data_IF_759936501668
#
_entry.id   IF_759936501668
#
_cell.length_a   1.000
_cell.length_b   1.000
_cell.length_c   1.000
_cell.angle_alpha   90.00
_cell.angle_beta   90.00
_cell.angle_gamma   90.00
#
_symmetry.space_group_name_H-M   'P 1'
#
loop_
_entity.id
_entity.type
_entity.pdbx_description
1 polymer ?
#
# COMPACT_ATOMS: atom_id res chain seq x y z
N UNK A 1 -24.96 62.11 -11.12
CA UNK A 1 -23.96 61.78 -10.43
C UNK A 1 -24.23 59.79 -11.08
N UNK A 2 -23.03 60.00 -11.70
CA UNK A 2 -22.67 58.57 -12.15
C UNK A 2 -21.41 58.58 -11.93
N UNK A 3 -21.02 57.43 -11.46
CA UNK A 3 -19.70 56.68 -10.94
C UNK A 3 -19.76 55.59 -12.04
N UNK A 4 -19.20 55.23 -12.20
CA UNK A 4 -18.64 54.25 -13.44
C UNK A 4 -18.04 52.86 -12.54
N UNK A 5 -18.21 51.87 -12.79
CA UNK A 5 -17.82 50.25 -12.65
C UNK A 5 -17.65 50.14 -13.76
N UNK A 6 -16.61 50.46 -14.35
CA UNK A 6 -15.19 49.63 -14.95
C UNK A 6 -14.06 49.37 -14.79
N UNK A 7 -13.51 48.83 -14.49
CA UNK A 7 -12.35 47.80 -14.13
C UNK A 7 -12.68 46.28 -12.93
N UNK A 8 -13.27 45.34 -12.98
CA UNK A 8 -12.75 43.75 -12.84
C UNK A 8 -13.28 43.17 -13.85
N UNK A 9 -12.61 43.00 -14.61
CA UNK A 9 -13.08 42.23 -16.23
C UNK A 9 -12.08 41.89 -17.18
N UNK A 10 -10.59 42.40 -16.47
CA UNK A 10 -9.70 42.15 -17.09
C UNK A 10 -7.89 41.71 -16.29
N UNK A 11 -8.37 40.66 -15.31
CA UNK A 11 -7.60 39.91 -14.92
C UNK A 11 -8.23 38.10 -14.86
N UNK A 12 -8.71 37.39 -16.18
CA UNK A 12 -9.59 36.39 -16.19
C UNK A 12 -8.58 36.11 -17.62
N UNK A 13 -8.35 36.87 -18.39
CA UNK A 13 -7.50 36.54 -19.91
C UNK A 13 -6.14 36.57 -20.32
N UNK A 14 -5.39 36.52 -18.81
CA UNK A 14 -3.65 36.79 -18.94
C UNK A 14 -3.15 35.34 -18.65
N UNK A 15 -4.17 34.24 -18.38
CA UNK A 15 -3.71 32.82 -18.39
C UNK A 15 -3.93 31.97 -19.14
N UNK A 16 -4.69 32.53 -20.35
CA UNK A 16 -4.95 31.93 -21.35
C UNK A 16 -4.10 31.94 -22.17
N UNK A 17 -2.61 31.68 -21.76
CA UNK A 17 -0.98 31.75 -22.47
C UNK A 17 -1.30 30.27 -23.10
N UNK A 18 -1.41 30.41 -24.32
CA UNK A 18 -1.13 29.35 -25.56
C UNK A 18 0.28 28.68 -24.64
N UNK A 19 0.03 27.38 -24.22
CA UNK A 19 1.58 26.71 -24.12
C UNK A 19 0.46 25.64 -24.68
N UNK A 20 1.24 25.44 -26.17
CA UNK A 20 0.90 24.69 -27.29
C UNK A 20 1.04 23.18 -26.67
N UNK A 21 -0.50 22.67 -27.26
CA UNK A 21 -0.17 21.41 -26.58
C UNK A 21 0.86 19.62 -27.15
N UNK A 22 1.83 21.13 -27.64
CA UNK A 22 3.00 19.65 -28.36
C UNK A 22 4.04 19.21 -27.41
N UNK A 23 3.97 19.51 -26.20
CA UNK A 23 4.73 18.21 -25.26
C UNK A 23 4.62 17.92 -23.93
N UNK A 24 3.14 17.45 -24.06
CA UNK A 24 2.48 16.32 -23.15
C UNK A 24 3.14 15.25 -23.76
N UNK A 25 3.90 14.85 -22.88
CA UNK A 25 5.32 13.71 -22.36
C UNK A 25 5.03 12.79 -23.31
N UNK A 26 5.26 12.58 -24.72
CA UNK A 26 5.71 11.35 -25.53
C UNK A 26 6.74 10.41 -25.11
N UNK A 27 6.28 10.40 -23.46
CA UNK A 27 7.50 9.48 -23.47
C UNK A 27 7.38 7.66 -23.34
N UNK A 28 6.82 7.07 -24.58
CA UNK A 28 6.57 6.00 -25.16
C UNK A 28 7.45 5.50 -26.14
N UNK A 29 8.07 4.58 -26.26
CA UNK A 29 8.96 4.02 -27.23
C UNK A 29 8.40 2.73 -27.96
N UNK A 30 8.87 2.26 -28.64
CA UNK A 30 8.92 0.81 -29.25
C UNK A 30 10.47 0.50 -28.72
N UNK A 31 9.87 -0.57 -28.17
CA UNK A 31 11.03 -1.53 -27.63
C UNK A 31 10.61 -2.65 -28.16
N UNK A 32 11.74 -3.33 -28.65
CA UNK A 32 12.26 -4.78 -28.95
C UNK A 32 12.40 -6.14 -28.16
N UNK A 33 12.65 -5.37 -26.91
CA UNK A 33 13.72 -6.08 -25.79
C UNK A 33 13.00 -5.56 -23.94
N UNK A 34 13.31 -6.23 -23.52
CA UNK A 34 13.37 -5.84 -21.97
C UNK A 34 14.76 -5.89 -21.55
N UNK A 35 15.63 -4.61 -21.14
CA UNK A 35 16.55 -4.26 -20.37
C UNK A 35 16.74 -5.37 -18.71
N UNK A 36 15.75 -5.48 -18.13
CA UNK A 36 15.81 -6.25 -16.82
C UNK A 36 15.45 -7.28 -16.59
N UNK A 37 14.87 -7.91 -17.92
CA UNK A 37 14.81 -9.58 -18.21
C UNK A 37 15.52 -9.63 -19.23
N UNK A 38 16.03 -9.32 -20.16
CA UNK A 38 17.14 -9.52 -21.00
C UNK A 38 16.10 -10.46 -22.13
N UNK A 39 14.91 -10.32 -22.16
CA UNK A 39 14.35 -11.48 -23.09
C UNK A 39 14.02 -10.15 -24.01
N UNK A 40 13.73 -10.74 -25.39
CA UNK A 40 13.14 -10.23 -26.70
C UNK A 40 12.06 -10.26 -27.39
N UNK A 41 11.43 -9.36 -27.44
CA UNK A 41 9.52 -9.16 -27.52
C UNK A 41 9.28 -9.07 -29.47
N UNK A 42 8.45 -9.28 -29.40
CA UNK A 42 7.30 -9.55 -30.55
C UNK A 42 7.33 -7.78 -30.89
N UNK A 43 6.51 -7.17 -32.06
CA UNK A 43 5.85 -6.13 -32.29
C UNK A 43 4.82 -5.72 -31.69
N UNK A 44 5.30 -4.86 -31.95
CA UNK A 44 3.61 -3.71 -31.07
C UNK A 44 3.98 -3.61 -29.74
N UNK A 45 5.39 -3.78 -29.11
CA UNK A 45 5.68 -3.43 -27.71
C UNK A 45 6.56 -2.04 -27.48
N UNK A 46 5.49 -1.19 -26.29
CA UNK A 46 6.14 0.10 -26.08
C UNK A 46 6.90 0.11 -24.56
N UNK A 47 8.03 0.48 -24.39
CA UNK A 47 8.65 0.90 -23.51
C UNK A 47 7.72 2.12 -22.85
N UNK A 48 7.47 2.54 -21.57
CA UNK A 48 6.52 3.74 -21.22
C UNK A 48 7.65 4.37 -20.14
N UNK A 49 8.07 5.28 -20.04
CA UNK A 49 9.04 6.15 -19.41
C UNK A 49 8.01 7.27 -18.78
N UNK A 50 6.76 7.49 -18.54
CA UNK A 50 6.15 8.34 -18.39
C UNK A 50 6.34 8.26 -16.63
N UNK A 51 6.59 9.54 -15.97
CA UNK A 51 6.68 9.74 -14.53
C UNK A 51 5.68 8.74 -13.77
N UNK A 52 4.17 9.00 -13.84
CA UNK A 52 3.06 8.73 -13.23
C UNK A 52 3.19 7.11 -13.46
N UNK A 53 3.20 6.50 -14.80
CA UNK A 53 3.08 4.97 -14.86
C UNK A 53 4.34 4.40 -14.51
N UNK A 54 5.85 4.77 -14.27
CA UNK A 54 6.89 4.37 -13.58
C UNK A 54 6.67 4.14 -12.19
N UNK A 55 5.95 5.13 -11.92
CA UNK A 55 5.52 4.90 -10.75
C UNK A 55 4.22 4.66 -9.55
N UNK A 56 3.38 4.35 -10.53
CA UNK A 56 2.37 3.22 -10.32
C UNK A 56 2.75 1.81 -10.72
N UNK A 57 3.56 1.94 -11.62
CA UNK A 57 4.03 0.27 -11.69
C UNK A 57 4.99 0.09 -10.58
N UNK A 58 6.04 1.06 -9.72
CA UNK A 58 6.47 0.21 -8.94
C UNK A 58 5.72 0.39 -7.28
N UNK A 59 4.87 1.37 -7.34
CA UNK A 59 3.69 0.89 -6.12
C UNK A 59 3.24 -0.58 -6.29
N UNK A 60 2.91 -0.44 -7.52
CA UNK A 60 2.37 -2.54 -7.89
C UNK A 60 3.21 -3.37 -7.68
N UNK A 61 4.16 -3.45 -8.19
CA UNK A 61 5.75 -4.21 -7.90
C UNK A 61 6.15 -4.13 -6.48
N UNK A 62 5.93 -3.03 -5.39
CA UNK A 62 6.57 -3.31 -4.16
C UNK A 62 5.49 -4.07 -3.13
N UNK A 63 4.01 -4.18 -3.46
CA UNK A 63 3.08 -4.77 -2.81
C UNK A 63 3.38 -6.47 -2.71
N UNK A 64 4.36 -7.08 -3.88
CA UNK A 64 4.92 -8.30 -4.09
C UNK A 64 6.40 -8.60 -3.57
N UNK A 65 7.32 -6.77 -3.20
CA UNK A 65 8.61 -7.14 -2.93
C UNK A 65 8.95 -7.44 -1.50
N UNK A 66 7.67 -7.92 -0.44
CA UNK A 66 7.87 -8.25 0.85
C UNK A 66 8.79 -7.17 1.43
N UNK A 67 10.07 -7.24 2.08
CA UNK A 67 10.92 -6.81 2.87
C UNK A 67 11.98 -5.97 1.86
N UNK A 68 11.85 -6.01 0.38
CA UNK A 68 13.02 -5.64 -0.55
C UNK A 68 12.70 -4.61 -1.23
N UNK A 69 13.36 -3.51 -1.31
CA UNK A 69 13.24 -2.01 -2.12
C UNK A 69 13.64 -2.41 -3.41
N UNK A 70 12.69 -2.06 -4.53
CA UNK A 70 13.50 -1.42 -6.31
C UNK A 70 13.46 -0.48 -6.74
N UNK A 71 14.71 -0.68 -7.13
CA UNK A 71 15.75 0.66 -7.61
C UNK A 71 15.28 0.96 -8.94
N UNK A 72 15.16 -0.02 -10.03
CA UNK A 72 15.13 -0.20 -11.68
C UNK A 72 13.55 -0.69 -11.44
N UNK A 73 12.78 0.02 -12.54
CA UNK A 73 11.19 -0.21 -12.66
C UNK A 73 11.31 -0.07 -14.56
N UNK A 74 11.04 -1.25 -14.61
CA UNK A 74 10.41 -0.94 -16.89
C UNK A 74 9.53 -1.42 -16.92
N UNK A 75 8.45 -0.48 -17.50
CA UNK A 75 6.98 -0.76 -17.77
C UNK A 75 6.97 -0.88 -19.54
N UNK A 76 6.67 -1.73 -19.78
CA UNK A 76 6.22 -1.91 -20.54
C UNK A 76 4.13 -2.59 -21.26
N UNK A 77 4.77 -2.18 -22.47
CA UNK A 77 2.83 -2.17 -23.07
C UNK A 77 2.99 -2.84 -24.59
N UNK A 78 2.22 -3.63 -24.69
CA UNK A 78 2.15 -4.33 -25.62
C UNK A 78 0.50 -3.87 -25.94
N UNK A 79 0.17 -3.64 -27.43
CA UNK A 79 -0.99 -2.99 -27.98
C UNK A 79 -1.52 -4.44 -28.80
N UNK A 80 -2.87 -4.79 -28.47
CA UNK A 80 -3.50 -5.51 -29.33
C UNK A 80 -4.38 -4.94 -29.77
N UNK A 81 -3.65 -5.32 -31.02
CA UNK A 81 -4.32 -4.62 -32.49
C UNK A 81 -6.34 -4.98 -32.82
N UNK A 82 -6.38 -6.48 -32.41
CA UNK A 82 -7.33 -7.33 -32.49
C UNK A 82 -8.28 -6.98 -31.11
N UNK A 83 -8.18 -6.09 -30.61
CA UNK A 83 -8.79 -6.05 -29.18
C UNK A 83 -9.75 -7.06 -28.09
N UNK A 84 -9.14 -8.32 -28.28
CA UNK A 84 -9.33 -9.92 -27.83
C UNK A 84 -8.40 -9.49 -26.82
N UNK A 85 -9.36 -10.06 -25.36
CA UNK A 85 -8.26 -9.97 -24.37
C UNK A 85 -7.39 -11.48 -24.36
N UNK A 86 -8.19 -12.33 -25.26
CA UNK A 86 -7.64 -13.80 -25.16
C UNK A 86 -5.98 -13.63 -26.10
N UNK A 87 -5.78 -12.79 -27.13
CA UNK A 87 -4.60 -12.43 -27.40
C UNK A 87 -3.70 -11.71 -26.59
N UNK A 88 -4.22 -11.05 -25.66
CA UNK A 88 -3.18 -10.25 -24.83
C UNK A 88 -2.51 -11.31 -23.57
N UNK A 89 -3.91 -12.30 -23.28
CA UNK A 89 -3.30 -13.60 -22.49
C UNK A 89 -2.24 -14.78 -22.98
N UNK A 90 -2.93 -14.80 -24.51
CA UNK A 90 -1.63 -15.25 -25.22
C UNK A 90 -0.43 -15.05 -25.75
N UNK A 91 -0.38 -13.48 -25.52
CA UNK A 91 1.21 -12.99 -25.62
C UNK A 91 1.54 -13.12 -24.29
N UNK A 92 0.95 -12.76 -22.57
CA UNK A 92 1.75 -12.83 -22.01
C UNK A 92 2.24 -14.54 -21.38
N UNK A 93 1.23 -15.62 -22.11
CA UNK A 93 2.04 -17.03 -22.01
C UNK A 93 3.11 -17.18 -22.79
N UNK A 94 3.55 -16.79 -24.06
CA UNK A 94 4.77 -16.59 -24.76
C UNK A 94 5.96 -15.88 -24.19
N UNK A 95 5.41 -14.48 -23.04
CA UNK A 95 6.49 -14.15 -22.36
C UNK A 95 7.18 -14.62 -21.64
N UNK A 96 6.24 -15.22 -20.97
CA UNK A 96 6.60 -16.58 -19.36
C UNK A 96 7.30 -17.08 -20.14
N UNK A 97 7.06 -17.95 -21.37
CA UNK A 97 8.25 -18.99 -21.96
C UNK A 97 8.98 -18.57 -22.31
N UNK A 98 9.19 -17.38 -22.95
CA UNK A 98 10.54 -16.72 -23.35
C UNK A 98 11.52 -16.58 -22.32
N UNK A 99 10.73 -15.62 -20.77
CA UNK A 99 11.53 -15.94 -19.45
C UNK A 99 12.41 -17.00 -19.36
N UNK A 100 11.50 -18.09 -19.20
CA UNK A 100 12.05 -19.54 -19.01
C UNK A 100 13.14 -20.27 -19.83
N UNK A 101 13.11 -19.61 -21.28
CA UNK A 101 14.17 -20.40 -22.12
C UNK A 101 15.26 -19.39 -21.51
N UNK A 102 15.52 -18.50 -21.40
CA UNK A 102 16.09 -17.56 -20.83
C UNK A 102 16.90 -17.67 -19.85
N UNK A 103 16.02 -18.83 -19.10
CA UNK A 103 16.81 -19.26 -17.54
C UNK A 103 16.52 -18.90 -16.34
N UNK A 104 15.06 -18.08 -16.58
CA UNK A 104 14.72 -17.34 -15.64
C UNK A 104 13.62 -18.54 -14.73
N UNK A 105 13.98 -18.43 -14.01
CA UNK A 105 12.78 -19.82 -12.79
C UNK A 105 11.49 -18.51 -12.40
N UNK A 106 10.23 -18.80 -12.50
CA UNK A 106 9.41 -17.98 -12.16
C UNK A 106 8.68 -18.92 -10.73
N UNK A 107 8.33 -18.13 -10.25
CA UNK A 107 7.61 -18.58 -8.92
C UNK A 107 6.41 -17.34 -8.54
N UNK A 108 5.29 -17.74 -9.11
CA UNK A 108 3.96 -16.96 -8.63
C UNK A 108 4.02 -16.61 -7.35
N UNK A 109 3.36 -15.37 -7.11
CA UNK A 109 3.27 -15.02 -5.88
C UNK A 109 1.78 -16.12 -5.40
N UNK A 110 1.31 -16.43 -3.98
CA UNK A 110 0.84 -17.34 -3.32
C UNK A 110 -0.65 -16.22 -3.08
N UNK A 111 -0.99 -14.92 -3.04
CA UNK A 111 -1.94 -13.81 -2.99
C UNK A 111 -2.60 -13.70 -4.30
N UNK A 112 -1.64 -13.12 -5.31
CA UNK A 112 -2.33 -12.58 -6.58
C UNK A 112 -1.03 -13.42 -7.46
N UNK A 113 -2.09 -14.13 -8.54
CA UNK A 113 -1.27 -14.81 -9.81
C UNK A 113 -1.32 -13.45 -10.84
N UNK A 114 -1.05 -12.54 -10.79
CA UNK A 114 -0.50 -11.43 -11.81
C UNK A 114 0.79 -11.27 -11.05
N UNK A 115 0.97 -11.69 -10.11
CA UNK A 115 2.45 -11.23 -9.80
C UNK A 115 3.82 -12.64 -9.58
N UNK A 116 4.68 -12.49 -9.86
CA UNK A 116 5.60 -13.53 -9.68
C UNK A 116 7.02 -13.11 -9.49
N UNK A 117 7.69 -13.81 -8.55
CA UNK A 117 9.44 -13.19 -8.46
C UNK A 117 9.97 -14.09 -9.41
N UNK A 118 10.74 -13.61 -9.99
CA UNK A 118 11.75 -13.93 -11.36
C UNK A 118 13.30 -14.44 -10.54
N UNK A 119 13.61 -15.80 -10.61
CA UNK A 119 14.85 -16.19 -10.28
C UNK A 119 16.08 -16.23 -11.29
N UNK A 120 17.31 -15.61 -11.35
CA UNK A 120 18.20 -15.88 -11.76
C UNK A 120 19.51 -15.88 -11.57
N UNK A 121 20.84 -16.29 -11.40
CA UNK A 121 21.93 -16.32 -10.65
C UNK A 121 22.51 -14.58 -10.44
N UNK A 122 22.48 -14.41 -9.11
CA UNK A 122 22.12 -12.79 -8.66
C UNK A 122 21.66 -11.91 -9.16
N UNK A 123 20.34 -12.11 -9.68
CA UNK A 123 19.43 -11.38 -10.10
C UNK A 123 17.97 -12.21 -9.46
N UNK A 124 17.32 -10.58 -8.85
CA UNK A 124 16.06 -11.47 -8.37
C UNK A 124 15.49 -10.29 -9.64
N UNK A 125 14.15 -10.12 -10.00
CA UNK A 125 13.08 -9.48 -10.18
C UNK A 125 11.48 -9.64 -9.49
N UNK A 126 10.67 -8.60 -9.46
CA UNK A 126 9.23 -8.93 -8.98
C UNK A 126 8.29 -8.60 -10.41
N UNK A 127 7.70 -9.02 -10.97
CA UNK A 127 7.31 -8.86 -12.15
C UNK A 127 5.48 -9.01 -12.19
N UNK A 128 4.85 -7.75 -12.77
CA UNK A 128 3.76 -8.31 -12.72
C UNK A 128 2.93 -8.11 -14.21
N UNK A 129 2.12 -8.74 -14.16
CA UNK A 129 1.52 -8.52 -15.30
C UNK A 129 -0.20 -8.88 -15.45
N UNK A 130 -0.72 -8.27 -16.72
CA UNK A 130 -2.44 -7.60 -17.08
C UNK A 130 -2.75 -7.98 -17.92
N UNK A 131 -3.87 -8.50 -18.76
CA UNK A 131 -4.45 -8.49 -19.84
C UNK A 131 -5.67 -7.98 -19.90
N UNK A 132 -5.49 -6.96 -20.74
CA UNK A 132 -6.41 -6.15 -21.11
C UNK A 132 -7.20 -6.24 -23.04
N UNK A 133 -8.28 -5.89 -23.13
CA UNK A 133 -8.61 -5.73 -24.51
C UNK A 133 -7.78 -4.98 -25.52
N UNK A 134 -7.81 -3.84 -24.92
CA UNK A 134 -6.74 -2.93 -25.98
C UNK A 134 -5.42 -3.13 -25.62
N UNK A 135 -4.89 -3.71 -24.75
CA UNK A 135 -2.72 -3.56 -24.59
C UNK A 135 -3.16 -5.37 -23.33
N UNK A 136 -1.88 -5.39 -23.73
CA UNK A 136 -1.52 -6.17 -22.16
C UNK A 136 -0.28 -5.46 -21.50
N UNK A 137 -0.14 -5.37 -20.27
CA UNK A 137 1.06 -4.81 -19.14
C UNK A 137 2.24 -5.77 -18.31
N UNK A 138 3.18 -5.77 -19.02
CA UNK A 138 3.85 -6.18 -18.18
C UNK A 138 5.41 -5.52 -17.48
N UNK A 139 5.50 -5.42 -16.19
CA UNK A 139 6.34 -4.56 -15.79
C UNK A 139 7.59 -5.18 -14.62
N UNK A 140 8.52 -4.94 -14.94
CA UNK A 140 9.46 -5.61 -14.23
C UNK A 140 9.91 -4.75 -13.09
N UNK A 141 10.44 -5.07 -11.97
CA UNK A 141 11.34 -4.47 -11.07
C UNK A 141 12.28 -5.25 -10.48
N UNK A 142 13.57 -4.64 -10.05
CA UNK A 142 14.99 -5.21 -10.19
C UNK A 142 14.58 -5.27 -8.40
N UNK A 143 14.97 -6.17 -7.53
CA UNK A 143 14.82 -5.91 -6.32
C UNK A 143 16.37 -6.40 -5.57
N UNK A 144 16.01 -5.02 -5.09
CA UNK A 144 17.50 -5.11 -4.01
C UNK A 144 17.30 -5.92 -2.35
N UNK A 145 18.64 -6.77 -2.69
CA UNK A 145 18.07 -7.49 -1.31
C UNK A 145 18.17 -6.53 0.25
N UNK A 146 17.40 -6.71 0.80
CA UNK A 146 18.12 -6.20 2.29
C UNK A 146 19.28 -5.94 2.37
N UNK A 147 19.99 -4.80 2.71
CA UNK A 147 21.38 -5.19 3.18
C UNK A 147 21.23 -5.91 4.60
N UNK A 148 21.86 -6.91 4.44
CA UNK A 148 21.75 -7.64 6.05
C UNK A 148 22.33 -6.95 7.28
N UNK A 149 21.00 -6.07 8.03
CA UNK A 149 21.15 -5.46 9.02
C UNK A 149 22.14 -6.46 10.12
N UNK A 150 23.22 -5.04 9.83
CA UNK A 150 24.24 -5.86 10.79
C UNK A 150 23.73 -5.60 12.15
N UNK A 151 23.66 -7.18 12.58
CA UNK A 151 23.35 -7.66 13.94
C UNK A 151 24.30 -7.35 15.08
N UNK A 152 24.37 -5.73 15.25
CA UNK A 152 25.38 -5.43 16.31
C UNK A 152 24.84 -6.08 17.44
N UNK A 153 25.68 -7.46 17.61
CA UNK A 153 25.46 -7.37 18.94
C UNK A 153 25.79 -6.82 19.92
N UNK A 154 24.33 -6.83 21.33
CA UNK A 154 24.61 -5.45 22.14
C UNK A 154 25.49 -5.61 23.06
N UNK A 155 26.55 -4.30 22.62
CA UNK A 155 28.14 -4.75 23.45
C UNK A 155 27.73 -4.87 25.02
N UNK A 156 28.27 -6.06 25.97
CA UNK A 156 27.29 -6.47 27.01
C UNK A 156 28.46 -5.49 27.78
N UNK A 157 27.21 -4.79 28.43
CA UNK A 157 27.27 -3.06 29.26
C UNK A 157 28.15 -3.92 30.84
N UNK A 158 29.71 -3.60 30.97
CA UNK A 158 30.12 -3.91 31.81
C UNK A 158 29.31 -3.75 33.33
N UNK A 159 28.76 -4.01 33.92
CA UNK A 159 28.70 -4.31 35.09
C UNK A 159 28.95 -3.66 36.10
N UNK A 160 28.72 -2.44 36.61
CA UNK A 160 29.28 -1.10 37.69
C UNK A 160 28.99 -1.99 38.82
N UNK A 161 30.16 -2.54 39.50
CA UNK A 161 29.62 -3.48 40.96
C UNK A 161 29.53 -2.29 42.23
N UNK A 162 29.27 -1.13 42.17
CA UNK A 162 29.23 -0.11 43.31
C UNK A 162 27.83 0.49 43.58
N UNK A 163 26.76 0.13 43.42
CA UNK A 163 25.28 1.18 43.94
C UNK A 163 25.36 0.66 44.90
N UNK A 164 25.35 1.65 45.69
CA UNK A 164 25.33 1.36 47.47
C UNK A 164 23.79 1.49 47.67
N UNK A 165 23.29 -0.09 48.40
CA UNK A 165 21.85 -0.06 49.02
C UNK A 165 21.81 0.96 49.85
N UNK A 166 20.98 1.80 49.15
CA UNK A 166 19.78 2.58 50.05
C UNK A 166 18.15 1.70 50.44
N UNK A 167 18.86 1.38 51.75
CA UNK A 167 17.68 0.97 52.62
C UNK A 167 16.59 1.83 52.96
N UNK A 168 15.22 1.85 52.02
CA UNK A 168 14.34 2.81 52.41
C UNK A 168 13.23 2.01 52.97
N UNK A 169 13.05 2.42 53.90
CA UNK A 169 11.38 1.47 54.72
C UNK A 169 10.18 1.61 54.30
N UNK A 170 9.76 0.57 54.09
CA UNK A 170 8.09 -0.04 53.46
C UNK A 170 7.21 1.59 53.59
N UNK A 171 6.50 1.74 52.68
CA UNK A 171 5.18 2.67 52.55
C UNK A 171 4.58 1.23 51.57
N UNK A 172 3.80 1.18 52.22
CA UNK A 172 2.45 0.21 51.55
C UNK A 172 1.70 0.75 50.81
N UNK A 173 1.93 1.17 49.39
CA UNK A 173 1.00 0.87 48.50
C UNK A 173 0.35 -0.20 47.31
N UNK A 174 -0.36 -0.67 47.48
CA UNK A 174 -1.14 -1.46 47.16
C UNK A 174 -0.78 -1.25 45.35
N UNK A 175 0.36 -1.93 44.61
CA UNK A 175 -0.06 -2.14 43.61
C UNK A 175 -0.45 -3.69 43.07
N UNK A 176 -1.88 -3.57 42.72
CA UNK A 176 -2.09 -4.73 41.85
C UNK A 176 -1.84 -4.93 40.68
N UNK A 177 -0.37 -5.71 40.62
CA UNK A 177 -0.06 -6.10 39.57
C UNK A 177 -1.51 -7.15 39.24
N UNK A 178 -2.40 -6.95 38.32
CA UNK A 178 -3.21 -7.51 37.99
C UNK A 178 -2.75 -8.05 36.63
N UNK A 179 -2.36 -9.23 36.46
CA UNK A 179 -2.21 -10.08 34.84
C UNK A 179 -3.43 -10.06 34.42
N UNK A 180 -3.75 -8.99 33.45
CA UNK A 180 -4.66 -9.14 32.66
C UNK A 180 -4.70 -10.78 32.24
N UNK A 181 -5.52 -11.30 32.25
CA UNK A 181 -6.11 -13.00 30.84
C UNK A 181 -5.79 -12.21 29.89
N UNK A 182 -4.58 -12.40 29.20
CA UNK A 182 -3.71 -12.53 27.30
C UNK A 182 -5.33 -13.08 27.01
N UNK A 183 -5.78 -11.61 25.79
CA UNK A 183 -7.17 -11.41 25.28
C UNK A 183 -6.74 -12.54 23.47
N UNK A 184 -6.88 -13.85 23.70
CA UNK A 184 -6.70 -14.76 22.89
C UNK A 184 -7.27 -14.49 21.72
N UNK A 185 -8.43 -13.96 22.00
CA UNK A 185 -9.86 -14.19 21.13
C UNK A 185 -9.60 -12.90 20.01
N UNK A 186 -8.93 -11.58 20.12
CA UNK A 186 -8.70 -10.26 19.70
C UNK A 186 -7.46 -10.48 18.68
N UNK A 187 -6.70 -11.74 19.02
CA UNK A 187 -5.51 -11.63 18.29
C UNK A 187 -5.46 -12.01 16.46
N UNK A 188 -4.75 -11.57 15.73
CA UNK A 188 -4.74 -11.62 14.47
C UNK A 188 -4.95 -10.14 13.73
N UNK A 189 -5.28 -10.63 12.09
CA UNK A 189 -5.70 -9.33 11.21
C UNK A 189 -7.15 -9.26 11.18
N UNK A 190 -7.81 -8.09 10.91
CA UNK A 190 -9.23 -8.03 11.12
C UNK A 190 -9.00 -6.56 10.06
N UNK A 191 -9.92 -6.59 9.39
CA UNK A 191 -10.30 -6.06 7.78
C UNK A 191 -9.19 -6.02 6.94
N UNK A 192 -9.52 -5.02 5.71
CA UNK A 192 -8.56 -5.21 4.37
C UNK A 192 -7.89 -3.96 3.89
N UNK A 193 -6.61 -4.27 4.26
CA UNK A 193 -5.81 -3.14 3.17
C UNK A 193 -5.79 -3.10 1.59
N UNK A 194 -6.12 -4.28 1.39
CA UNK A 194 -6.52 -4.03 -0.18
C UNK A 194 -7.16 -2.71 -0.83
N UNK A 195 -8.25 -2.12 -0.16
CA UNK A 195 -8.39 -1.10 -0.54
C UNK A 195 -9.78 -1.82 -1.65
N UNK A 196 -11.02 -1.78 -1.37
CA UNK A 196 -11.89 -1.94 -2.54
C UNK A 196 -11.71 -1.25 -3.57
N UNK A 197 -11.24 -2.44 -4.62
CA UNK A 197 -10.78 -2.29 -6.30
C UNK A 197 -11.86 -1.64 -6.77
N UNK A 198 -12.04 -0.12 -6.22
CA UNK A 198 -13.30 0.99 -7.24
C UNK A 198 -12.03 1.83 -8.13
N UNK A 199 -10.98 1.32 -8.42
CA UNK A 199 -10.44 1.93 -9.89
C UNK A 199 -11.21 1.09 -11.11
N UNK A 200 -12.43 0.72 -11.36
CA UNK A 200 -12.15 0.16 -12.22
C UNK A 200 -11.58 1.32 -14.00
N UNK A 201 -10.96 0.68 -14.53
CA UNK A 201 -10.81 0.70 -15.45
C UNK A 201 -11.63 0.13 -16.56
N UNK A 202 -12.51 1.59 -17.45
CA UNK A 202 -13.31 1.20 -18.36
C UNK A 202 -12.38 0.62 -19.74
N UNK A 203 -12.14 -1.01 -20.02
CA UNK A 203 -11.76 -1.69 -20.83
C UNK A 203 -11.44 -1.29 -22.30
N UNK A 204 -13.05 -0.46 -23.11
CA UNK A 204 -13.34 0.17 -23.34
C UNK A 204 -12.94 1.51 -24.36
N UNK A 205 -12.26 2.42 -23.09
CA UNK A 205 -12.14 3.41 -23.63
C UNK A 205 -10.43 4.12 -22.65
N UNK A 206 -10.10 3.14 -22.34
CA UNK A 206 -8.78 3.22 -21.53
C UNK A 206 -8.62 4.41 -20.41
N UNK A 207 -9.96 5.20 -19.98
CA UNK A 207 -10.46 5.80 -18.84
C UNK A 207 -10.31 4.64 -17.73
N UNK A 208 -9.91 5.44 -16.51
CA UNK A 208 -10.48 5.31 -15.39
C UNK A 208 -11.42 5.74 -15.03
N UNK A 209 -12.75 4.66 -15.31
CA UNK A 209 -13.98 5.08 -15.01
C UNK A 209 -14.32 5.01 -13.44
N UNK A 210 -13.80 5.67 -12.92
CA UNK A 210 -13.79 5.21 -11.13
C UNK A 210 -14.11 6.97 -10.42
N UNK A 211 -15.01 7.10 -10.19
CA UNK A 211 -15.46 8.33 -9.17
C UNK A 211 -15.17 7.75 -7.85
N UNK A 212 -14.52 6.75 -7.63
CA UNK A 212 -14.56 5.68 -6.45
C UNK A 212 -13.43 6.14 -5.41
N UNK A 213 -13.82 6.68 -3.95
CA UNK A 213 -12.90 6.61 -3.08
C UNK A 213 -12.63 5.34 -2.67
N UNK A 214 -11.48 4.53 -2.53
CA UNK A 214 -11.17 3.16 -2.30
C UNK A 214 -10.73 3.63 -1.21
N UNK A 215 -11.04 2.54 0.03
CA UNK A 215 -10.92 2.73 1.91
C UNK A 215 -10.34 1.17 1.95
N UNK A 216 -9.31 1.11 2.39
CA UNK A 216 -8.57 -0.01 3.28
C UNK A 216 -8.95 0.44 4.71
N UNK A 217 -9.39 0.33 5.42
CA UNK A 217 -8.89 -0.34 7.15
C UNK A 217 -8.72 -1.66 7.79
N UNK A 218 -7.76 -1.38 8.86
CA UNK A 218 -8.14 -2.69 9.30
C UNK A 218 -6.94 -2.56 10.52
N UNK A 219 -7.10 -3.83 11.25
CA UNK A 219 -5.77 -4.01 12.85
C UNK A 219 -5.23 -5.11 12.76
N UNK A 220 -4.30 -5.23 13.49
CA UNK A 220 -3.41 -6.24 14.00
C UNK A 220 -2.84 -6.57 15.19
N UNK A 221 -3.77 -7.19 16.06
CA UNK A 221 -3.08 -7.62 17.53
C UNK A 221 -2.08 -8.55 17.70
N UNK A 222 -1.26 -7.90 18.57
CA UNK A 222 -0.23 -9.17 18.33
C UNK A 222 -0.35 -10.12 20.08
N UNK A 223 0.07 -10.89 20.34
CA UNK A 223 0.38 -11.29 21.40
C UNK A 223 1.14 -10.82 22.39
N UNK A 224 2.29 -9.84 22.32
CA UNK A 224 2.86 -8.80 23.12
C UNK A 224 2.12 -7.69 23.73
N UNK A 225 0.16 -7.73 23.43
CA UNK A 225 0.01 -6.29 23.58
C UNK A 225 -0.12 -5.27 22.72
N UNK A 226 1.19 -5.40 22.17
CA UNK A 226 0.96 -4.05 20.82
C UNK A 226 -0.29 -4.20 19.75
N UNK A 227 -0.59 -3.36 19.44
CA UNK A 227 -1.21 -3.29 18.12
C UNK A 227 -0.91 -2.54 17.10
N UNK A 228 -0.98 -2.60 15.46
CA UNK A 228 -1.16 -1.77 14.30
C UNK A 228 -2.40 -1.66 13.84
N UNK A 229 -2.60 -0.44 13.30
CA UNK A 229 -3.77 -0.24 12.71
C UNK A 229 -3.36 0.59 11.01
N UNK A 230 -3.72 -0.02 10.32
CA UNK A 230 -3.80 1.02 8.40
C UNK A 230 -5.07 1.25 8.19
N UNK A 231 -5.23 2.35 7.78
CA UNK A 231 -6.13 3.12 6.68
C UNK A 231 -5.46 3.89 5.58
N UNK A 232 -5.85 3.24 4.28
CA UNK A 232 -5.42 3.58 3.10
C UNK A 232 -7.57 4.52 2.54
N UNK A 233 -6.94 5.12 1.89
CA UNK A 233 -7.97 5.74 1.38
C UNK A 233 -7.12 6.29 -0.26
N UNK A 234 -7.60 6.15 -1.17
CA UNK A 234 -7.30 6.72 -2.31
C UNK A 234 -8.69 7.06 -3.16
N UNK A 235 -8.34 8.30 -3.89
CA UNK A 235 -9.79 8.66 -5.00
C UNK A 235 -8.67 9.28 -6.17
N UNK A 236 -9.59 8.96 -7.40
CA UNK A 236 -8.98 9.75 -8.49
C UNK A 236 -9.53 11.16 -9.19
N UNK A 237 -10.73 11.43 -8.38
CA UNK A 237 -11.27 12.72 -8.59
C UNK A 237 -11.64 13.68 -7.27
N UNK A 238 -10.86 14.31 -6.39
CA UNK A 238 -9.68 14.57 -6.70
C UNK A 238 -8.91 13.72 -6.83
N UNK A 239 -7.63 13.34 -7.25
CA UNK A 239 -6.83 12.94 -7.18
C UNK A 239 -5.87 12.77 -5.61
N UNK A 240 -6.32 12.15 -4.82
CA UNK A 240 -5.69 12.10 -3.36
C UNK A 240 -5.27 10.49 -2.94
N UNK A 241 -4.24 10.64 -2.25
CA UNK A 241 -3.87 8.94 -1.37
C UNK A 241 -3.98 9.85 -0.22
N UNK A 242 -4.29 8.83 1.12
CA UNK A 242 -3.93 9.39 2.70
C UNK A 242 -3.64 7.90 2.66
N UNK A 243 -2.65 7.77 3.65
CA UNK A 243 -1.98 6.70 4.04
C UNK A 243 -2.07 6.85 5.61
N UNK A 244 -2.60 6.36 6.93
CA UNK A 244 -2.61 6.51 8.28
C UNK A 244 -1.78 5.01 8.69
N UNK A 245 -0.82 5.57 9.34
CA UNK A 245 -0.53 4.28 10.04
C UNK A 245 -0.65 4.63 12.14
N UNK A 246 -1.01 3.55 12.67
CA UNK A 246 -0.89 3.97 14.12
C UNK A 246 -0.49 2.97 14.92
N UNK A 247 0.27 2.89 15.55
CA UNK A 247 0.70 1.90 16.69
C UNK A 247 0.69 1.96 17.70
N UNK A 248 0.74 0.96 18.75
CA UNK A 248 0.05 1.35 20.14
C UNK A 248 -0.10 0.24 21.22
N UNK A 249 -0.20 0.29 22.55
CA UNK A 249 -0.23 -1.09 23.18
C UNK A 249 -2.43 -0.88 23.39
N UNK A 250 -2.58 -2.39 23.54
CA UNK A 250 -3.86 -2.73 23.93
C UNK A 250 -4.27 -3.49 25.22
N UNK A 251 -5.33 -3.54 25.43
CA UNK A 251 -5.72 -4.31 26.76
C UNK A 251 -7.33 -4.53 26.54
N UNK A 252 -6.98 -6.21 26.96
CA UNK A 252 -8.88 -6.53 26.90
C UNK A 252 -9.11 -6.95 28.53
N UNK A 253 -9.99 -6.39 28.66
CA UNK A 253 -10.78 -6.92 30.14
C UNK A 253 -12.56 -7.51 29.79
N UNK A 254 -12.24 -8.43 29.96
CA UNK A 254 -13.80 -8.88 29.28
C UNK A 254 -14.38 -8.58 27.52
N UNK A 255 -15.53 -7.68 27.84
CA UNK A 255 -16.23 -7.34 26.02
C UNK A 255 -15.29 -5.53 26.10
N UNK A 256 -14.22 -5.89 27.25
CA UNK A 256 -14.28 -4.43 27.02
C UNK A 256 -12.52 -4.32 26.38
N UNK A 257 -12.07 -3.20 25.03
CA UNK A 257 -10.86 -2.71 24.46
C UNK A 257 -10.36 -1.40 24.85
N UNK A 258 -9.14 -1.77 25.42
CA UNK A 258 -8.68 -0.08 25.39
C UNK A 258 -7.14 -0.46 24.60
N UNK A 259 -7.66 0.49 24.03
CA UNK A 259 -6.40 1.07 22.63
C UNK A 259 -5.65 2.53 23.23
N UNK A 260 -4.26 1.80 23.28
CA UNK A 260 -3.62 3.32 23.73
C UNK A 260 -2.13 3.48 22.88
N UNK A 261 -2.66 4.56 21.88
CA UNK A 261 -2.26 5.09 20.70
C UNK A 261 -0.64 5.22 21.56
N UNK A 262 0.55 5.10 20.70
CA UNK A 262 1.80 5.65 21.04
C UNK A 262 2.39 6.85 20.13
N UNK A 263 2.44 6.29 18.46
CA UNK A 263 2.10 7.15 17.08
C UNK A 263 0.92 6.97 16.16
N UNK A 264 0.74 7.91 15.93
CA UNK A 264 -0.11 7.77 14.43
C UNK A 264 0.81 8.58 13.40
N UNK A 265 1.12 7.99 12.81
CA UNK A 265 1.56 8.56 11.36
C UNK A 265 0.78 8.77 9.91
N UNK A 266 0.38 9.80 9.72
CA UNK A 266 -0.33 10.48 8.76
C UNK A 266 0.16 10.56 7.71
N UNK A 267 -0.06 10.58 5.99
CA UNK A 267 0.26 11.19 4.96
C UNK A 267 -0.58 11.72 4.11
N UNK A 268 -1.07 12.48 3.30
CA UNK A 268 -1.30 12.21 2.39
C UNK A 268 -1.03 13.25 0.87
N UNK A 269 -1.44 12.92 0.12
CA UNK A 269 -1.00 13.04 -1.21
C UNK A 269 -2.02 13.93 -2.11
N UNK A 270 -1.78 14.90 -2.84
CA UNK A 270 -2.63 15.20 -3.67
C UNK A 270 -1.96 15.42 -5.29
N UNK A 271 -2.35 15.01 -6.05
CA UNK A 271 -1.65 15.15 -7.42
C UNK A 271 -0.27 14.41 -7.78
N UNK A 272 -0.27 13.70 -6.66
CA UNK A 272 0.83 13.02 -6.30
C UNK A 272 1.84 13.58 -5.85
N UNK A 273 2.02 14.74 -5.55
CA UNK A 273 2.82 15.79 -3.93
C UNK A 273 2.14 15.00 -3.07
N UNK A 274 3.38 15.30 -1.84
CA UNK A 274 2.87 15.12 -0.28
C UNK A 274 2.52 16.20 0.19
N UNK A 275 1.37 16.64 0.69
CA UNK A 275 0.89 18.24 1.03
C UNK A 275 0.87 17.60 2.23
N UNK A 276 0.99 16.48 3.04
CA UNK A 276 1.09 16.54 4.56
C UNK A 276 2.00 15.15 4.76
N UNK A 277 2.18 15.23 5.79
CA UNK A 277 3.02 14.20 6.66
C UNK A 277 3.12 14.37 8.14
N UNK A 278 2.20 14.42 8.86
CA UNK A 278 2.22 14.23 10.10
C UNK A 278 2.37 13.82 11.31
N UNK A 279 3.33 13.21 12.45
CA UNK A 279 2.89 12.73 13.36
C UNK A 279 2.36 13.22 14.60
N UNK A 280 1.29 12.02 15.10
CA UNK A 280 0.75 12.25 16.64
C UNK A 280 0.47 11.30 17.70
N UNK A 281 0.09 11.78 18.92
CA UNK A 281 -0.36 10.43 19.78
C UNK A 281 -1.74 10.43 19.85
N UNK A 282 -2.60 10.51 19.31
CA UNK A 282 -3.93 10.29 19.61
C UNK A 282 -4.37 10.05 20.78
N UNK A 283 -5.63 10.21 21.30
CA UNK A 283 -5.95 9.85 22.49
C UNK A 283 -6.33 8.41 23.15
N UNK A 284 -6.34 7.66 24.09
CA UNK A 284 -7.19 6.80 24.19
C UNK A 284 -8.43 6.16 23.94
N UNK A 285 -8.40 5.32 23.33
CA UNK A 285 -9.74 4.87 22.62
C UNK A 285 -9.88 3.52 23.30
N UNK A 286 -11.90 3.61 23.78
CA UNK A 286 -11.90 2.92 24.65
C UNK A 286 -13.59 1.94 23.84
N UNK A 287 -12.98 0.45 23.19
CA UNK A 287 -14.44 -0.09 22.73
C UNK A 287 -15.17 -1.20 23.58
N UNK A 288 -16.28 -1.57 23.57
CA UNK A 288 -17.15 -2.97 23.56
C UNK A 288 -16.55 -3.62 22.25
N UNK A 289 -16.31 -5.11 22.50
CA UNK A 289 -16.01 -5.49 21.30
C UNK A 289 -16.41 -7.03 21.29
N UNK A 290 -16.92 -7.38 19.96
CA UNK A 290 -17.40 -8.43 20.14
C UNK A 290 -16.65 -9.04 18.83
N UNK A 291 -16.07 -10.53 18.62
CA UNK A 291 -16.19 -11.15 16.91
C UNK A 291 -17.74 -12.11 16.78
N UNK A 292 -18.19 -11.93 15.78
CA UNK A 292 -19.09 -12.29 15.49
C UNK A 292 -18.78 -13.00 13.77
N UNK A 293 -19.83 -13.79 12.93
CA UNK A 293 -20.01 -14.35 11.63
C UNK A 293 -20.85 -13.19 11.15
N UNK A 294 -19.51 -12.62 10.04
CA UNK A 294 -20.70 -11.68 8.58
C UNK A 294 -21.91 -12.52 8.03
N UNK A 295 -22.80 -11.78 8.30
CA UNK A 295 -24.20 -11.95 7.61
C UNK A 295 -23.85 -13.15 6.18
N UNK A 296 -23.69 -11.99 5.38
CA UNK A 296 -23.24 -12.85 4.19
C UNK A 296 -22.26 -13.86 3.67
N UNK A 297 -20.91 -13.49 4.46
CA UNK A 297 -19.83 -14.36 3.94
C UNK A 297 -19.69 -15.96 5.18
N UNK A 298 -20.38 -15.31 6.48
CA UNK A 298 -19.80 -15.92 7.61
C UNK A 298 -18.87 -16.18 8.07
N UNK A 299 -17.87 -14.95 7.38
CA UNK A 299 -16.45 -14.96 8.02
C UNK A 299 -16.71 -13.94 9.40
N UNK A 300 -15.59 -14.57 9.96
CA UNK A 300 -15.22 -13.98 11.47
C UNK A 300 -15.44 -12.13 11.40
N UNK A 301 -15.89 -11.69 12.14
CA UNK A 301 -15.47 -10.20 11.54
C UNK A 301 -15.32 -9.51 13.53
N UNK A 302 -14.49 -8.67 13.58
CA UNK A 302 -14.60 -7.76 14.83
C UNK A 302 -15.21 -6.83 15.01
N UNK A 303 -16.08 -7.05 15.69
CA UNK A 303 -17.23 -5.66 16.05
C UNK A 303 -16.39 -4.36 16.95
N UNK A 304 -16.26 -3.31 16.63
CA UNK A 304 -15.82 -2.67 17.86
C UNK A 304 -16.95 -0.82 17.95
N UNK A 305 -17.28 -1.09 19.12
CA UNK A 305 -18.69 -0.26 19.33
C UNK A 305 -17.24 0.56 20.39
N UNK A 306 -17.47 2.25 19.97
CA UNK A 306 -16.72 3.30 21.06
C UNK A 306 -17.89 3.19 22.39
N UNK A 307 -16.84 3.13 23.54
CA UNK A 307 -17.91 3.26 24.71
C UNK A 307 -18.64 4.55 25.22
N UNK A 308 -18.14 5.89 24.30
CA UNK A 308 -18.78 7.15 24.25
C UNK A 308 -20.12 7.36 23.41
N UNK A 309 -20.76 6.23 22.58
CA UNK A 309 -20.97 6.29 22.10
C UNK A 309 -20.92 6.36 20.41
N UNK A 310 -21.21 6.31 19.33
CA UNK A 310 -20.84 6.04 17.67
C UNK A 310 -21.72 4.91 17.18
N UNK A 311 -21.17 4.83 15.96
CA UNK A 311 -21.29 4.07 14.67
C UNK A 311 -20.27 2.72 15.34
N UNK A 312 -20.96 1.54 15.35
CA UNK A 312 -19.92 0.33 15.18
C UNK A 312 -19.82 0.04 14.12
N UNK A 313 -18.01 -0.47 14.04
CA UNK A 313 -17.07 -0.52 13.23
C UNK A 313 -16.96 -2.40 13.33
N UNK A 314 -16.68 -2.73 12.07
CA UNK A 314 -16.73 -4.02 11.69
C UNK A 314 -15.55 -4.30 10.60
N UNK A 315 -14.71 -5.40 11.10
CA UNK A 315 -13.62 -5.40 10.51
C UNK A 315 -13.22 -7.17 10.29
N UNK A 316 -13.86 -7.76 9.52
CA UNK A 316 -13.77 -9.02 8.85
C UNK A 316 -12.58 -9.36 8.46
N UNK A 317 -12.25 -10.87 8.71
CA UNK A 317 -10.63 -11.68 8.60
C UNK A 317 -10.88 -11.88 7.20
N UNK A 318 -10.04 -11.89 6.36
CA UNK A 318 -9.60 -12.20 5.32
C UNK A 318 -9.59 -13.34 4.97
#
# INVERSE_FOLDING_TARGET
>A
MSVKVKTIFFLVMMLSGFLPPSLAQKNIFPADSSVLAAVRFGENVFLDKRGLFTRIAKTTLEMESGTGSLNEIEVLVWENKNRKKQDAVSWLEREKMDLKKNGWTIVPSARDTSFSKLLKTGKTLVMYMAAGKLEANLYFGKLIAAEPVAVTNPAARPVNKNDTVIVIPAVTDTVHTVKAAKGKGILGNWGDISGPKVNYFDDNTGYMVGSGLSKGDGYEFKEDGTFNRYFLATSSRPDYRIFLYEKGTYNVSGNKLTLTPIDLYYRKWEDDQMVTNEHSVPAVRKYRWSIQPEQYTGKPCLHLQPEGGGTEQHYCSN
#
